data_IF_441063327187
#
_entry.id   IF_441063327187
#
_cell.length_a   1.000
_cell.length_b   1.000
_cell.length_c   1.000
_cell.angle_alpha   90.00
_cell.angle_beta   90.00
_cell.angle_gamma   90.00
#
_symmetry.space_group_name_H-M   'P 1'
#
loop_
_entity.id
_entity.type
_entity.pdbx_description
1 polymer ?
#
# COMPACT_ATOMS: atom_id res chain seq x y z
N UNK A 1 10.93 -15.79 -5.38
CA UNK A 1 10.16 -15.34 -6.17
C UNK A 1 11.30 -15.67 -7.58
N UNK A 2 10.28 -15.92 -8.42
CA UNK A 2 11.67 -16.63 -9.73
C UNK A 2 12.07 -15.29 -10.36
N UNK A 3 12.95 -15.30 -10.98
CA UNK A 3 14.39 -14.23 -11.64
C UNK A 3 13.20 -13.34 -12.83
N UNK A 4 13.33 -12.21 -11.88
CA UNK A 4 12.21 -10.87 -12.56
C UNK A 4 12.80 -10.29 -13.76
N UNK A 5 12.51 -10.86 -14.75
CA UNK A 5 13.18 -10.43 -16.63
C UNK A 5 12.69 -9.22 -16.59
N UNK A 6 13.38 -8.33 -15.45
CA UNK A 6 12.36 -7.07 -15.89
C UNK A 6 13.04 -5.83 -16.78
N UNK A 7 14.76 -6.82 -17.34
CA UNK A 7 15.00 -6.11 -18.46
C UNK A 7 14.33 -6.46 -20.10
N UNK A 8 13.19 -7.41 -19.88
CA UNK A 8 12.51 -8.20 -21.39
C UNK A 8 10.82 -7.03 -21.43
N UNK A 9 10.73 -5.96 -20.22
CA UNK A 9 9.51 -5.21 -20.42
C UNK A 9 10.11 -3.78 -20.44
N UNK A 10 9.03 -2.59 -20.79
CA UNK A 10 9.03 -1.09 -21.12
C UNK A 10 9.35 -0.49 -19.48
N UNK A 11 10.34 0.15 -19.09
CA UNK A 11 10.56 1.00 -18.29
C UNK A 11 8.84 1.57 -17.48
N UNK A 12 7.79 1.93 -18.45
CA UNK A 12 6.77 2.00 -17.91
C UNK A 12 6.12 1.22 -16.93
N UNK A 13 5.72 0.18 -17.68
CA UNK A 13 5.53 -1.36 -17.08
C UNK A 13 6.13 -1.98 -15.88
N UNK A 14 7.43 -1.52 -15.82
CA UNK A 14 8.27 -1.85 -14.42
C UNK A 14 7.97 -0.92 -13.18
N UNK A 15 7.64 0.30 -13.31
CA UNK A 15 7.57 1.24 -12.95
C UNK A 15 5.92 0.80 -12.49
N UNK A 16 5.23 0.83 -13.14
CA UNK A 16 3.72 0.25 -12.77
C UNK A 16 3.61 -0.83 -11.72
N UNK A 17 4.08 -1.91 -12.24
CA UNK A 17 4.40 -3.02 -11.47
C UNK A 17 4.72 -3.12 -10.15
N UNK A 18 6.46 -2.37 -9.95
CA UNK A 18 6.51 -1.59 -8.23
C UNK A 18 5.57 -1.01 -7.79
N UNK A 19 4.61 -0.20 -8.58
CA UNK A 19 3.65 0.72 -7.54
C UNK A 19 2.67 -0.36 -7.20
N UNK A 20 2.04 -1.17 -7.81
CA UNK A 20 1.02 -2.26 -7.82
C UNK A 20 1.55 -3.22 -6.72
N UNK A 21 2.33 -3.75 -6.68
CA UNK A 21 3.48 -4.32 -5.53
C UNK A 21 3.47 -4.26 -4.17
N UNK A 22 3.48 -2.64 -4.37
CA UNK A 22 3.53 -2.12 -2.96
C UNK A 22 2.28 -2.00 -2.39
N UNK A 23 1.18 -1.84 -3.25
CA UNK A 23 -0.32 -1.99 -2.83
C UNK A 23 -0.71 -3.22 -3.01
N UNK A 24 -0.55 -4.25 -3.25
CA UNK A 24 -0.98 -5.42 -3.02
C UNK A 24 -1.60 -6.18 -2.09
N UNK A 25 -1.49 -5.41 -0.65
CA UNK A 25 -1.75 -6.09 0.30
C UNK A 25 -3.10 -5.42 0.38
N UNK A 26 -4.24 -6.49 0.99
CA UNK A 26 -5.61 -5.50 1.25
C UNK A 26 -5.86 -4.62 2.68
N UNK A 27 -4.87 -5.01 3.44
CA UNK A 27 -4.64 -3.62 4.65
C UNK A 27 -4.19 -2.75 4.26
N UNK A 28 -3.43 -2.09 2.64
CA UNK A 28 -2.78 -1.21 2.27
C UNK A 28 -4.07 -0.66 1.32
N UNK A 29 -4.74 -1.01 0.50
CA UNK A 29 -6.29 -0.71 0.19
C UNK A 29 -7.20 -0.23 1.19
N UNK A 30 -7.11 -1.27 2.32
CA UNK A 30 -8.39 -0.28 3.28
C UNK A 30 -7.81 1.28 3.43
N UNK A 31 -6.25 1.44 3.75
CA UNK A 31 -5.81 2.24 4.45
C UNK A 31 -5.90 3.74 3.27
N UNK A 32 -5.62 3.48 2.36
CA UNK A 32 -5.53 4.05 0.87
C UNK A 32 -7.39 4.73 0.76
N UNK A 33 -8.20 3.86 0.68
CA UNK A 33 -9.71 4.07 0.77
C UNK A 33 -9.95 5.16 1.97
N UNK A 34 -9.73 4.67 2.95
CA UNK A 34 -9.70 5.59 3.93
C UNK A 34 -9.16 7.11 3.65
N UNK A 35 -8.06 7.15 3.77
CA UNK A 35 -7.01 8.50 3.17
C UNK A 35 -8.30 9.31 2.03
N UNK A 36 -8.32 8.66 1.12
CA UNK A 36 -9.49 9.38 -0.21
C UNK A 36 -10.77 10.02 0.59
N UNK A 37 -11.38 9.29 1.96
CA UNK A 37 -12.59 9.09 1.94
C UNK A 37 -12.49 10.43 3.07
N UNK A 38 -11.73 10.45 4.19
CA UNK A 38 -11.46 11.34 5.40
C UNK A 38 -10.63 12.76 5.21
N UNK A 39 -9.64 12.52 3.96
CA UNK A 39 -8.69 13.55 3.70
C UNK A 39 -7.83 14.19 4.80
N UNK A 40 -7.65 13.19 6.31
CA UNK A 40 -7.08 13.13 7.01
C UNK A 40 -5.90 11.98 7.03
N UNK A 41 -4.58 12.32 7.94
CA UNK A 41 -3.55 11.36 8.24
C UNK A 41 -3.23 11.35 9.36
N UNK A 42 -3.84 10.68 10.26
CA UNK A 42 -3.94 10.58 10.97
C UNK A 42 -3.77 9.15 11.68
N UNK A 43 -2.52 7.98 12.05
CA UNK A 43 -2.36 7.06 12.57
C UNK A 43 -3.50 6.48 13.52
N UNK A 44 -3.91 7.23 14.67
CA UNK A 44 -4.83 7.22 15.16
C UNK A 44 -6.52 6.73 14.85
N UNK A 45 -6.70 7.76 13.73
CA UNK A 45 -7.70 7.70 13.15
C UNK A 45 -8.23 6.00 12.45
N UNK A 46 -6.67 5.97 11.47
CA UNK A 46 -7.08 5.12 10.66
C UNK A 46 -7.44 3.57 11.72
N UNK A 47 -6.55 3.38 12.87
CA UNK A 47 -6.65 2.67 14.08
C UNK A 47 -8.19 2.28 14.63
N UNK A 48 -8.73 3.26 14.60
CA UNK A 48 -10.38 3.05 15.12
C UNK A 48 -11.55 2.71 14.09
N UNK A 49 -11.01 3.16 12.83
CA UNK A 49 -12.09 2.70 11.78
C UNK A 49 -11.30 1.59 10.65
N UNK A 50 -10.24 1.34 11.32
CA UNK A 50 -9.82 -0.19 10.40
C UNK A 50 -9.17 -1.26 11.34
N UNK A 51 -9.68 -2.86 11.09
CA UNK A 51 -9.62 -4.36 12.35
C UNK A 51 -7.63 -4.24 12.45
N UNK A 52 -7.13 -3.30 12.53
CA UNK A 52 -5.15 -3.14 12.34
C UNK A 52 -4.94 -2.57 13.73
N UNK A 53 -4.09 -3.10 14.16
CA UNK A 53 -3.38 -2.49 15.70
C UNK A 53 -2.79 -0.86 14.85
N UNK A 54 -2.58 -0.22 15.78
CA UNK A 54 -1.21 1.02 15.29
C UNK A 54 0.12 0.19 15.03
N UNK A 55 0.65 -0.64 15.39
CA UNK A 55 2.04 -1.28 14.86
C UNK A 55 2.23 -1.55 13.31
N UNK A 56 0.90 -2.57 13.42
CA UNK A 56 0.61 -2.61 12.05
C UNK A 56 0.25 -1.35 10.97
N UNK A 57 -0.21 -0.91 11.54
CA UNK A 57 -0.46 0.52 10.74
C UNK A 57 0.29 1.10 9.96
N UNK A 58 1.58 1.18 10.96
CA UNK A 58 3.19 1.59 11.02
C UNK A 58 4.06 0.83 10.24
N UNK A 59 3.62 -0.31 9.83
CA UNK A 59 4.51 -1.37 9.07
C UNK A 59 3.61 -1.70 7.96
N UNK A 60 2.25 -0.64 7.72
CA UNK A 60 2.11 -0.70 5.89
C UNK A 60 2.43 0.24 5.91
N UNK A 61 2.75 1.09 6.75
CA UNK A 61 3.01 2.68 5.87
C UNK A 61 4.40 2.83 5.43
N UNK A 62 5.05 2.10 6.15
CA UNK A 62 6.59 2.78 6.07
C UNK A 62 7.20 1.95 4.74
#
# INVERSE_FOLDING_TARGET
MGISKLEEFTVRDNRLARHAKAMAHPARIAILRFLIEKRSCVCGDIVNELPLSQSTVSQHLK
#
